data_IF_589555534271
#
_entry.id   IF_589555534271
#
_cell.length_a   1.000
_cell.length_b   1.000
_cell.length_c   1.000
_cell.angle_alpha   90.00
_cell.angle_beta   90.00
_cell.angle_gamma   90.00
#
_symmetry.space_group_name_H-M   'P 1'
#
loop_
_entity.id
_entity.type
_entity.pdbx_description
1 polymer ?
#
# COMPACT_ATOMS: atom_id res chain seq x y z
N UNK A 1 54.15 -34.57 49.93
CA UNK A 1 53.14 -35.01 49.44
C UNK A 1 53.01 -34.35 48.01
N UNK A 2 52.08 -35.74 47.75
CA UNK A 2 52.17 -36.06 45.93
C UNK A 2 50.93 -35.40 45.23
N UNK A 3 52.06 -34.28 44.12
CA UNK A 3 50.76 -33.56 42.83
C UNK A 3 50.57 -34.59 42.09
N UNK A 4 49.20 -34.82 42.43
CA UNK A 4 47.97 -35.88 41.48
C UNK A 4 48.31 -35.06 39.66
N UNK A 5 48.77 -35.62 38.71
CA UNK A 5 49.06 -35.20 37.42
C UNK A 5 47.85 -35.48 36.26
N UNK A 6 47.01 -35.96 36.74
CA UNK A 6 45.54 -36.51 35.65
C UNK A 6 44.23 -35.99 35.96
N UNK A 7 43.54 -34.68 35.40
CA UNK A 7 42.35 -34.85 35.60
C UNK A 7 41.90 -35.04 34.11
N UNK A 8 40.92 -36.34 34.14
CA UNK A 8 40.28 -36.12 33.23
C UNK A 8 39.29 -35.36 32.93
N UNK A 9 39.46 -34.73 31.61
CA UNK A 9 38.76 -33.33 30.81
C UNK A 9 37.35 -33.75 30.46
N UNK A 10 37.04 -35.22 29.91
CA UNK A 10 36.30 -35.64 29.34
C UNK A 10 35.03 -36.10 30.22
N UNK A 11 34.63 -35.79 31.52
CA UNK A 11 33.79 -36.48 32.16
C UNK A 11 32.71 -35.03 31.96
N UNK A 12 33.57 -33.39 31.94
CA UNK A 12 32.50 -32.22 31.79
C UNK A 12 32.09 -31.61 30.84
N UNK A 13 31.56 -32.80 29.85
CA UNK A 13 31.21 -31.95 28.64
C UNK A 13 29.70 -32.58 28.43
N UNK A 14 28.87 -31.97 28.67
CA UNK A 14 27.29 -32.06 28.84
C UNK A 14 26.73 -32.52 27.16
N UNK A 15 26.97 -34.27 27.54
CA UNK A 15 26.51 -34.68 26.65
C UNK A 15 24.69 -34.40 25.91
N UNK A 16 25.15 -33.96 24.65
CA UNK A 16 23.78 -33.65 24.06
C UNK A 16 23.79 -34.62 23.27
N UNK A 17 22.57 -35.65 23.63
CA UNK A 17 22.44 -36.74 23.02
C UNK A 17 21.94 -36.40 21.28
N UNK A 18 22.53 -36.59 20.16
CA UNK A 18 22.01 -35.96 18.47
C UNK A 18 21.45 -37.67 18.11
N UNK A 19 20.13 -37.78 18.65
CA UNK A 19 19.57 -38.92 18.05
C UNK A 19 18.32 -38.56 18.06
N UNK A 20 18.00 -38.29 16.87
CA UNK A 20 16.66 -38.71 15.36
C UNK A 20 16.64 -37.62 14.55
N UNK A 21 17.42 -37.96 13.73
CA UNK A 21 17.31 -37.38 12.20
C UNK A 21 16.45 -38.16 11.29
N UNK A 22 15.62 -38.40 11.49
CA UNK A 22 14.45 -38.92 9.79
C UNK A 22 14.44 -37.97 9.21
N UNK A 23 14.71 -38.05 8.08
CA UNK A 23 14.68 -36.54 6.57
C UNK A 23 13.07 -36.70 6.08
N UNK A 24 12.52 -36.03 6.79
CA UNK A 24 11.25 -35.43 5.79
C UNK A 24 11.35 -33.82 5.33
N UNK A 25 12.14 -34.14 4.50
CA UNK A 25 11.67 -32.93 3.11
C UNK A 25 10.42 -32.78 2.88
N UNK A 26 10.08 -31.66 3.62
CA UNK A 26 9.07 -31.15 3.44
C UNK A 26 9.45 -29.58 3.07
N UNK A 27 10.08 -28.94 1.66
CA UNK A 27 10.18 -27.60 1.33
C UNK A 27 9.08 -27.20 1.49
N UNK A 28 8.98 -26.02 2.62
CA UNK A 28 8.34 -24.35 2.20
C UNK A 28 9.33 -23.94 2.91
N UNK A 29 10.15 -23.59 2.11
CA UNK A 29 10.48 -22.04 1.63
C UNK A 29 9.76 -21.14 1.26
N UNK A 30 8.89 -20.84 2.64
CA UNK A 30 8.29 -19.26 2.62
C UNK A 30 9.44 -18.54 2.30
N UNK A 31 9.75 -18.34 1.50
CA UNK A 31 10.78 -17.23 1.35
C UNK A 31 9.95 -15.71 1.59
N UNK A 32 10.05 -15.69 3.03
CA UNK A 32 10.07 -13.89 3.45
C UNK A 32 11.01 -13.15 3.31
N UNK A 33 11.15 -13.17 2.19
CA UNK A 33 11.96 -12.28 1.21
C UNK A 33 11.20 -10.78 1.03
N UNK A 34 11.01 -9.94 2.36
CA UNK A 34 10.68 -8.36 2.48
C UNK A 34 10.75 -7.82 3.97
N UNK A 35 12.06 -7.82 4.39
CA UNK A 35 12.53 -6.65 5.60
C UNK A 35 13.82 -6.47 5.32
N UNK A 36 14.04 -5.57 4.10
CA UNK A 36 15.35 -5.05 4.17
C UNK A 36 16.31 -4.38 2.86
N UNK A 37 16.06 -3.13 2.91
CA UNK A 37 16.22 -1.65 2.19
C UNK A 37 16.77 -2.25 0.87
N UNK A 38 16.10 -2.22 0.15
CA UNK A 38 16.33 -1.54 -1.35
C UNK A 38 16.16 -0.44 -1.52
N UNK A 39 16.78 0.58 -1.52
CA UNK A 39 16.57 2.17 -1.76
C UNK A 39 15.82 2.05 -3.36
N UNK A 40 15.18 1.59 -3.35
CA UNK A 40 14.32 1.84 -4.80
C UNK A 40 13.13 2.75 -4.70
N UNK A 41 13.17 3.66 -3.74
CA UNK A 41 12.12 4.90 -3.79
C UNK A 41 12.48 5.65 -4.43
N UNK A 42 10.84 6.18 -5.76
CA UNK A 42 10.79 6.49 -6.30
C UNK A 42 10.17 7.73 -6.47
N UNK A 43 11.06 8.85 -7.14
CA UNK A 43 10.53 10.28 -6.95
C UNK A 43 9.11 10.67 -6.90
N UNK A 44 8.27 10.26 -7.45
CA UNK A 44 6.79 10.85 -7.89
C UNK A 44 5.82 11.83 -7.96
N UNK A 45 5.29 12.42 -8.92
CA UNK A 45 4.59 13.99 -8.47
C UNK A 45 3.29 13.29 -8.85
N UNK A 46 2.42 13.96 -7.94
CA UNK A 46 0.84 14.24 -7.22
C UNK A 46 0.02 15.02 -8.35
N UNK A 47 -0.73 15.11 -8.82
CA UNK A 47 -1.66 15.92 -10.19
C UNK A 47 -2.89 15.86 -9.43
N UNK A 48 -3.67 16.62 -9.63
CA UNK A 48 -5.18 16.92 -9.54
C UNK A 48 -6.01 16.03 -10.52
N UNK A 49 -5.50 16.71 -11.99
CA UNK A 49 -6.05 16.18 -13.59
C UNK A 49 -4.72 16.20 -14.08
N UNK A 50 -5.05 15.71 -15.69
CA UNK A 50 -4.48 16.00 -16.73
C UNK A 50 -3.50 17.31 -16.99
N UNK A 51 -4.44 18.34 -16.63
CA UNK A 51 -4.17 19.68 -17.09
C UNK A 51 -3.27 20.25 -16.23
N UNK A 52 -2.95 20.14 -14.89
CA UNK A 52 -2.41 20.29 -14.10
C UNK A 52 -0.94 19.45 -13.97
N UNK A 53 -1.01 18.15 -14.69
CA UNK A 53 0.44 17.30 -15.56
C UNK A 53 0.44 18.30 -16.71
N UNK A 54 -0.08 18.47 -17.34
CA UNK A 54 0.72 19.35 -18.48
C UNK A 54 0.91 20.28 -18.64
N UNK A 55 0.64 21.28 -17.36
CA UNK A 55 0.99 22.40 -17.02
C UNK A 55 2.48 22.39 -16.43
N UNK A 56 2.76 21.58 -15.06
CA UNK A 56 3.47 21.05 -15.27
C UNK A 56 4.62 20.49 -15.56
N UNK A 57 4.55 19.86 -16.78
CA UNK A 57 5.56 19.33 -17.68
C UNK A 57 5.27 19.95 -19.54
N UNK A 58 5.62 20.80 -19.81
CA UNK A 58 5.29 21.39 -20.66
C UNK A 58 5.90 20.18 -22.03
N UNK A 59 5.53 19.87 -22.98
CA UNK A 59 5.11 19.12 -23.96
C UNK A 59 4.38 17.77 -23.79
N UNK A 60 4.77 17.15 -22.85
CA UNK A 60 4.12 15.98 -22.13
C UNK A 60 2.88 15.78 -21.87
N UNK A 61 1.81 16.50 -22.83
CA UNK A 61 0.45 16.64 -22.71
C UNK A 61 -0.68 15.68 -22.65
N UNK A 62 -0.03 14.94 -23.85
CA UNK A 62 -0.29 13.61 -24.47
C UNK A 62 -0.08 12.27 -23.25
N UNK A 63 0.73 11.84 -23.03
CA UNK A 63 1.21 11.52 -21.52
C UNK A 63 0.31 11.77 -20.46
N UNK A 64 0.28 12.66 -19.82
CA UNK A 64 -0.70 13.23 -18.77
C UNK A 64 -2.19 13.32 -19.12
N UNK A 65 -2.20 12.94 -20.08
CA UNK A 65 -3.74 12.73 -20.54
C UNK A 65 -4.19 11.23 -20.65
N UNK A 66 -3.13 10.31 -21.14
CA UNK A 66 -2.93 8.95 -20.75
C UNK A 66 -3.10 8.30 -19.46
N UNK A 67 -1.86 9.01 -18.78
CA UNK A 67 -1.66 8.52 -17.31
C UNK A 67 -2.85 8.91 -16.65
N UNK A 68 -3.74 10.42 -16.68
CA UNK A 68 -4.62 10.04 -16.06
C UNK A 68 -5.76 9.10 -16.25
N UNK A 69 -6.12 9.39 -17.40
CA UNK A 69 -7.22 7.93 -17.72
C UNK A 69 -7.07 6.86 -17.24
N UNK A 70 -5.97 5.82 -17.62
CA UNK A 70 -5.37 4.65 -16.24
C UNK A 70 -5.50 4.98 -15.47
N UNK A 71 -5.16 6.08 -14.64
CA UNK A 71 -4.91 6.06 -13.21
C UNK A 71 -7.03 6.32 -12.80
N UNK A 72 -7.73 6.76 -14.05
CA UNK A 72 -9.05 6.49 -13.54
C UNK A 72 -9.64 5.07 -13.56
N UNK A 73 -9.25 4.64 -14.58
CA UNK A 73 -9.87 2.92 -14.51
C UNK A 73 -9.25 2.37 -13.55
N UNK A 74 -7.98 2.42 -12.50
CA UNK A 74 -7.23 1.98 -11.82
C UNK A 74 -8.15 2.10 -10.48
N UNK A 75 -8.66 3.59 -10.36
CA UNK A 75 -9.32 4.38 -9.08
C UNK A 75 -11.00 3.06 -9.31
N UNK A 76 -11.48 2.92 -10.09
CA UNK A 76 -12.85 2.27 -10.50
C UNK A 76 -12.49 0.92 -10.04
N UNK A 77 -10.91 0.41 -10.63
CA UNK A 77 -10.95 -1.33 -9.52
C UNK A 77 -10.57 -1.40 -8.08
N UNK A 78 -9.92 -0.25 -7.61
CA UNK A 78 -9.03 -0.46 -6.40
C UNK A 78 -9.69 0.72 -5.27
N UNK A 79 -10.69 1.31 -6.02
CA UNK A 79 -11.58 2.56 -4.91
C UNK A 79 -12.18 1.88 -3.81
N UNK A 80 -12.04 2.54 -2.22
CA UNK A 80 -13.16 1.87 -1.55
C UNK A 80 -14.24 1.59 -2.03
N UNK A 81 -15.32 0.85 -1.85
CA UNK A 81 -16.05 0.49 -2.21
C UNK A 81 -17.36 0.34 -0.78
N UNK A 82 -18.85 1.23 -1.38
CA UNK A 82 -19.40 1.44 0.07
C UNK A 82 -20.43 0.62 0.00
N UNK A 83 -21.43 0.25 0.92
CA UNK A 83 -22.87 -0.19 0.49
C UNK A 83 -24.04 0.57 0.17
N UNK A 84 -23.34 1.95 0.93
CA UNK A 84 -24.58 2.95 0.78
C UNK A 84 -23.85 4.80 0.39
N UNK A 85 -24.71 5.65 -0.07
CA UNK A 85 -24.52 6.86 -0.76
C UNK A 85 -23.98 7.31 0.54
N UNK A 86 -24.75 7.48 1.74
CA UNK A 86 -24.38 7.87 3.15
C UNK A 86 -23.32 7.58 3.49
N UNK A 87 -22.72 6.88 3.82
CA UNK A 87 -21.20 6.34 3.84
C UNK A 87 -20.08 6.71 2.97
N UNK A 88 -20.51 6.68 1.78
CA UNK A 88 -19.44 7.48 0.99
C UNK A 88 -19.13 8.78 1.23
N UNK A 89 -20.41 9.05 1.42
CA UNK A 89 -20.59 10.75 1.45
C UNK A 89 -20.05 11.49 2.52
N UNK A 90 -20.49 10.16 3.67
CA UNK A 90 -20.41 10.99 5.42
C UNK A 90 -18.13 10.61 5.21
N UNK A 91 -17.82 9.62 4.22
CA UNK A 91 -16.03 10.20 4.25
C UNK A 91 -15.36 11.03 3.31
N UNK A 92 -15.98 11.31 2.19
CA UNK A 92 -15.46 11.94 0.96
C UNK A 92 -16.01 13.34 0.51
N UNK A 93 -17.38 13.32 1.17
CA UNK A 93 -18.37 14.39 0.63
C UNK A 93 -19.36 13.83 -0.72
N UNK A 94 -20.46 15.50 -0.64
CA UNK A 94 -21.26 14.94 -1.22
C UNK A 94 -21.32 14.60 -2.87
N UNK A 95 -20.20 15.41 -3.51
CA UNK A 95 -20.09 15.45 -5.23
C UNK A 95 -18.34 14.30 -5.30
N UNK A 96 -18.29 14.03 -4.15
CA UNK A 96 -17.15 13.11 -4.63
C UNK A 96 -17.53 11.46 -4.03
N UNK A 97 -18.76 11.25 -4.88
CA UNK A 97 -19.24 9.85 -4.44
C UNK A 97 -20.30 9.80 -5.81
N UNK A 98 -19.54 7.94 -6.23
CA UNK A 98 -20.24 7.83 -7.18
C UNK A 98 -20.64 6.46 -7.47
N UNK A 99 -21.75 5.94 -8.10
CA UNK A 99 -22.64 4.75 -8.25
C UNK A 99 -22.11 3.83 -9.25
N UNK A 100 -21.57 3.06 -8.69
CA UNK A 100 -20.39 1.66 -9.52
C UNK A 100 -21.63 1.43 -10.32
N UNK A 101 -21.85 1.26 -11.57
CA UNK A 101 -23.40 0.83 -12.35
C UNK A 101 -22.26 -0.78 -13.09
N UNK A 102 -22.75 -1.87 -11.99
CA UNK A 102 -21.77 -3.19 -12.74
C UNK A 102 -22.19 -3.54 -13.94
N UNK A 103 -21.98 -2.76 -14.96
CA UNK A 103 -22.45 -2.99 -16.27
C UNK A 103 -21.78 -4.02 -17.47
N UNK A 104 -20.44 -4.51 -16.54
CA UNK A 104 -19.28 -5.20 -17.31
C UNK A 104 -19.74 -6.73 -16.81
N UNK A 105 -20.30 -7.28 -16.22
CA UNK A 105 -20.92 -8.96 -15.89
C UNK A 105 -21.79 -8.74 -16.51
N UNK A 106 -22.01 -9.56 -17.86
CA UNK A 106 -22.72 -10.16 -18.68
C UNK A 106 -23.64 -11.59 -17.87
N UNK A 107 -23.66 -11.51 -16.67
CA UNK A 107 -24.16 -12.66 -15.67
C UNK A 107 -25.12 -11.55 -14.77
N UNK A 108 -26.27 -11.58 -15.60
CA UNK A 108 -27.48 -10.71 -14.54
C UNK A 108 -27.82 -11.99 -13.22
N UNK A 109 -26.89 -11.83 -12.56
CA UNK A 109 -27.65 -12.68 -10.73
C UNK A 109 -27.70 -11.19 -9.81
N UNK A 110 -29.01 -11.81 -9.59
CA UNK A 110 -30.16 -10.57 -8.83
C UNK A 110 -29.12 -10.35 -7.70
N UNK A 111 -29.48 -9.04 -6.97
CA UNK A 111 -29.18 -9.14 -5.57
C UNK A 111 -27.83 -8.34 -5.57
N UNK A 112 -27.08 -7.99 -5.89
CA UNK A 112 -26.12 -6.73 -5.32
C UNK A 112 -26.38 -5.44 -5.35
N UNK A 113 -26.45 -4.88 -4.33
CA UNK A 113 -27.48 -3.81 -4.42
C UNK A 113 -26.30 -2.26 -4.47
N UNK A 114 -26.57 -1.51 -5.42
CA UNK A 114 -25.56 -0.65 -5.43
C UNK A 114 -24.65 0.09 -5.29
N UNK A 115 -22.63 -0.25 -5.18
CA UNK A 115 -21.94 -0.15 -4.64
C UNK A 115 -21.85 1.53 -5.19
N UNK A 116 -21.14 2.32 -3.94
CA UNK A 116 -20.88 3.40 -3.61
C UNK A 116 -19.11 3.88 -3.83
N UNK A 117 -18.71 4.63 -4.84
CA UNK A 117 -17.32 4.76 -4.58
C UNK A 117 -16.64 6.26 -4.42
N UNK A 118 -15.43 6.36 -3.90
CA UNK A 118 -15.18 7.94 -4.14
C UNK A 118 -14.61 8.03 -5.60
N UNK A 119 -14.78 9.39 -5.71
CA UNK A 119 -13.98 10.07 -6.82
C UNK A 119 -12.77 10.28 -6.65
N UNK A 120 -12.04 9.97 -7.72
CA UNK A 120 -10.32 10.36 -7.50
C UNK A 120 -10.09 11.25 -7.35
N UNK A 121 -9.09 11.97 -6.46
CA UNK A 121 -8.90 13.42 -5.40
C UNK A 121 -7.90 13.79 -6.94
N UNK A 122 -6.57 12.70 -7.35
CA UNK A 122 -5.62 13.17 -7.74
C UNK A 122 -5.06 11.82 -8.00
N UNK A 123 -3.93 11.57 -8.74
CA UNK A 123 -3.08 10.65 -9.12
C UNK A 123 -1.47 10.72 -8.74
N UNK A 124 -0.92 9.77 -8.81
CA UNK A 124 0.51 10.09 -8.85
C UNK A 124 1.18 9.18 -9.97
N UNK A 125 2.19 9.89 -10.85
CA UNK A 125 2.62 9.81 -11.60
C UNK A 125 3.87 9.55 -11.50
N UNK A 126 4.58 8.19 -11.64
CA UNK A 126 6.10 8.29 -11.66
C UNK A 126 6.84 8.15 -12.52
N UNK A 127 8.37 8.62 -12.40
CA UNK A 127 9.21 9.31 -13.18
C UNK A 127 9.81 8.36 -14.36
N UNK A 128 9.69 8.50 -15.77
CA UNK A 128 9.61 7.04 -16.38
C UNK A 128 11.03 6.80 -16.70
N UNK A 129 11.96 6.38 -15.73
CA UNK A 129 13.33 6.02 -15.62
C UNK A 129 13.68 4.66 -14.75
N UNK A 130 13.79 3.64 -15.14
CA UNK A 130 14.15 2.51 -14.90
C UNK A 130 13.67 1.18 -15.66
N UNK A 131 14.18 0.57 -16.47
CA UNK A 131 13.88 -0.48 -17.32
C UNK A 131 13.35 -1.83 -16.81
N UNK A 132 12.18 -2.07 -17.18
CA UNK A 132 11.93 -3.92 -17.05
C UNK A 132 10.29 -4.30 -16.85
N UNK A 133 9.38 -3.24 -17.00
CA UNK A 133 7.86 -4.15 -16.44
C UNK A 133 6.92 -3.01 -17.60
N UNK A 134 6.16 -3.33 -17.99
CA UNK A 134 5.17 -2.69 -18.98
C UNK A 134 3.99 -1.65 -18.12
N UNK A 135 4.16 -0.39 -18.41
CA UNK A 135 3.41 0.70 -18.05
C UNK A 135 3.09 1.71 -16.87
N UNK A 136 2.46 2.91 -17.54
CA UNK A 136 3.07 3.88 -16.71
C UNK A 136 2.50 3.71 -15.21
N UNK A 137 3.07 3.56 -14.44
CA UNK A 137 2.66 3.17 -12.87
C UNK A 137 1.97 4.54 -12.66
N UNK A 138 0.84 4.49 -12.40
CA UNK A 138 0.32 5.70 -12.18
C UNK A 138 -0.62 5.08 -10.92
N UNK A 139 -0.93 6.21 -10.11
CA UNK A 139 -1.76 5.52 -9.04
C UNK A 139 -3.06 5.70 -8.61
N UNK A 140 -4.35 5.99 -8.45
CA UNK A 140 -5.38 6.95 -8.01
C UNK A 140 -5.17 7.37 -6.53
N UNK A 141 -5.12 8.57 -6.15
CA UNK A 141 -5.02 9.16 -4.60
C UNK A 141 -6.79 9.38 -4.63
N UNK A 142 -6.81 9.15 -2.98
CA UNK A 142 -8.24 9.55 -2.75
C UNK A 142 -8.10 11.05 -1.26
N UNK A 143 -8.82 11.62 -1.32
CA UNK A 143 -8.57 12.17 -0.09
C UNK A 143 -10.17 12.53 0.76
N UNK A 144 -10.20 12.36 1.93
CA UNK A 144 -11.18 12.04 2.74
C UNK A 144 -11.71 14.09 3.43
N UNK A 145 -12.39 13.74 3.12
CA UNK A 145 -13.35 15.08 3.80
C UNK A 145 -14.16 15.01 4.95
N UNK A 146 -13.88 14.05 5.72
CA UNK A 146 -14.40 13.69 7.33
C UNK A 146 -13.34 14.20 7.84
N UNK A 147 -13.59 15.39 8.86
CA UNK A 147 -12.74 16.03 9.68
C UNK A 147 -12.02 15.42 10.85
N UNK A 148 -13.05 13.64 11.20
CA UNK A 148 -12.40 12.99 12.51
C UNK A 148 -11.65 12.06 11.38
N UNK A 149 -11.58 12.11 10.20
CA UNK A 149 -11.18 10.86 9.46
C UNK A 149 -9.10 11.41 9.63
N UNK A 150 -8.55 10.47 10.01
CA UNK A 150 -7.05 10.63 9.74
C UNK A 150 -6.35 10.90 8.17
N UNK A 151 -7.58 10.59 7.47
CA UNK A 151 -6.76 10.65 6.00
C UNK A 151 -7.43 12.24 5.91
N UNK A 152 -8.04 12.62 6.43
CA UNK A 152 -8.95 14.37 6.03
C UNK A 152 -7.38 15.11 5.50
N UNK A 153 -8.20 15.71 4.03
CA UNK A 153 -7.41 16.74 3.20
C UNK A 153 -6.02 16.25 2.97
N UNK A 154 -6.08 14.80 2.62
CA UNK A 154 -4.54 14.31 2.38
C UNK A 154 -4.63 13.47 1.85
N UNK A 155 -3.67 13.29 0.60
CA UNK A 155 -3.77 12.51 -0.23
C UNK A 155 -3.41 10.58 0.59
N UNK A 156 -4.16 9.86 -0.10
CA UNK A 156 -4.20 8.24 0.26
C UNK A 156 -4.50 7.44 -0.48
N UNK A 157 -3.67 6.91 -1.06
CA UNK A 157 -3.90 5.83 -1.60
C UNK A 157 -5.34 4.43 -1.60
N UNK A 158 -5.76 3.43 -1.99
CA UNK A 158 -6.76 2.78 -2.09
C UNK A 158 -6.32 1.40 -1.24
N UNK A 159 -5.02 1.93 -0.47
CA UNK A 159 -4.07 0.66 0.49
C UNK A 159 -4.23 1.37 1.71
N UNK A 160 -4.48 2.90 1.85
CA UNK A 160 -4.56 3.55 3.23
C UNK A 160 -3.11 4.03 3.00
N UNK A 161 -2.15 4.38 2.57
CA UNK A 161 -0.92 4.72 2.80
C UNK A 161 -0.96 6.39 2.42
N UNK A 162 -0.62 6.94 3.39
CA UNK A 162 -1.06 8.69 3.49
C UNK A 162 0.71 9.02 2.24
N UNK A 163 0.50 9.81 1.71
CA UNK A 163 1.09 10.78 1.06
C UNK A 163 0.94 11.92 1.03
N UNK A 164 0.78 12.65 2.10
CA UNK A 164 0.36 14.12 3.10
C UNK A 164 -0.56 14.74 2.70
N UNK A 165 -0.88 16.24 1.95
CA UNK A 165 -1.72 17.14 1.96
C UNK A 165 -2.00 16.96 0.85
N UNK A 166 -2.96 17.56 0.73
CA UNK A 166 -3.61 17.55 -0.55
C UNK A 166 -3.51 18.58 -1.74
N UNK A 167 -2.30 19.10 -2.03
CA UNK A 167 -2.10 19.65 -2.66
C UNK A 167 -1.51 19.55 -4.29
N UNK A 168 -1.66 19.86 -5.31
CA UNK A 168 -1.10 19.75 -6.64
C UNK A 168 0.43 19.88 -6.91
N UNK A 169 0.84 19.79 -7.84
CA UNK A 169 2.43 19.92 -7.65
C UNK A 169 3.53 19.33 -6.65
N UNK A 170 2.79 18.26 -5.60
CA UNK A 170 4.22 18.45 -4.85
C UNK A 170 4.56 16.83 -5.22
N UNK A 171 5.86 16.90 -4.94
CA UNK A 171 6.98 15.49 -5.35
C UNK A 171 6.65 14.90 -4.11
N UNK A 172 6.54 13.42 -3.73
CA UNK A 172 6.99 13.00 -2.52
C UNK A 172 7.41 11.64 -3.23
N UNK A 173 8.52 11.14 -2.17
CA UNK A 173 9.13 9.87 -2.59
C UNK A 173 8.38 8.60 -1.98
N UNK A 174 8.17 7.84 -2.93
CA UNK A 174 7.62 6.44 -2.39
C UNK A 174 8.54 5.42 -2.76
N UNK A 175 8.52 4.20 -2.06
CA UNK A 175 8.62 2.84 -2.37
C UNK A 175 8.29 2.37 -3.51
N UNK A 176 8.60 1.77 -4.36
CA UNK A 176 8.44 0.71 -6.03
C UNK A 176 7.17 0.27 -5.63
N UNK A 177 6.68 -0.46 -4.33
CA UNK A 177 5.77 -1.14 -4.27
C UNK A 177 4.37 -0.58 -3.66
N UNK A 178 4.76 1.16 -4.07
CA UNK A 178 3.50 2.14 -3.62
C UNK A 178 3.09 2.39 -5.05
N UNK A 179 3.36 1.90 -6.21
CA UNK A 179 3.17 2.22 -7.24
C UNK A 179 3.00 1.18 -8.09
N UNK A 180 3.17 -0.19 -7.62
CA UNK A 180 2.49 -1.55 -7.92
C UNK A 180 1.26 -1.51 -8.38
N UNK A 181 0.55 -2.26 -8.81
CA UNK A 181 -0.73 -2.39 -9.52
C UNK A 181 -1.44 -3.17 -8.05
N UNK A 182 -2.58 -2.68 -7.82
CA UNK A 182 -3.09 -3.29 -6.43
C UNK A 182 -4.23 -4.24 -6.72
N UNK A 183 -4.58 -5.19 -5.76
CA UNK A 183 -5.40 -5.84 -5.70
C UNK A 183 -6.79 -5.08 -5.97
N UNK A 184 -8.26 -5.40 -7.00
CA UNK A 184 -9.21 -4.98 -7.17
C UNK A 184 -9.96 -5.21 -5.71
N UNK A 185 -10.52 -4.32 -5.53
CA UNK A 185 -11.22 -4.06 -4.37
C UNK A 185 -12.46 -5.04 -4.23
N UNK A 186 -13.10 -6.04 -3.85
CA UNK A 186 -13.98 -7.03 -4.24
C UNK A 186 -15.08 -6.66 -2.73
N UNK A 187 -14.35 -6.03 -1.91
CA UNK A 187 -15.64 -6.11 -0.66
C UNK A 187 -16.31 -4.51 -0.13
N UNK A 188 -17.33 -4.34 0.21
CA UNK A 188 -18.06 -3.21 0.86
C UNK A 188 -17.25 -2.86 2.05
N UNK A 189 -16.78 -1.56 2.66
CA UNK A 189 -16.51 -1.25 3.61
C UNK A 189 -17.63 -0.35 4.07
N UNK A 190 -17.97 -0.52 5.25
CA UNK A 190 -18.85 0.47 6.19
C UNK A 190 -18.15 2.08 6.66
N UNK A 191 -19.21 3.15 6.79
CA UNK A 191 -18.42 4.08 7.55
C UNK A 191 -17.19 4.49 8.41
N UNK A 192 -16.54 5.11 8.32
CA UNK A 192 -14.78 4.85 8.87
C UNK A 192 -13.67 3.50 8.65
N UNK A 193 -14.36 2.85 7.60
CA UNK A 193 -13.34 1.58 7.27
C UNK A 193 -12.19 2.34 6.19
N UNK A 194 -11.89 3.24 5.49
CA UNK A 194 -11.26 3.64 5.10
C UNK A 194 -10.32 4.88 6.04
N UNK A 195 -10.57 5.37 7.00
CA UNK A 195 -10.01 5.95 7.67
C UNK A 195 -9.51 4.56 9.10
N UNK A 196 -9.73 3.70 8.97
CA UNK A 196 -9.28 2.73 9.56
C UNK A 196 -7.90 2.05 8.92
N UNK A 197 -7.85 2.26 7.80
CA UNK A 197 -7.08 1.51 6.96
C UNK A 197 -5.92 2.30 7.14
N UNK A 198 -6.27 3.54 7.06
CA UNK A 198 -5.28 4.84 6.75
C UNK A 198 -4.48 4.83 8.51
N UNK A 199 -5.33 4.16 8.94
CA UNK A 199 -5.09 4.39 10.76
C UNK A 199 -4.08 2.96 10.88
N UNK A 200 -4.24 2.14 10.72
CA UNK A 200 -3.60 0.82 10.90
C UNK A 200 -2.50 1.15 9.90
N UNK A 201 -2.32 1.32 8.52
CA UNK A 201 -1.32 1.62 7.92
C UNK A 201 -0.06 2.73 8.78
N UNK A 202 -0.30 3.77 8.90
CA UNK A 202 0.31 4.95 9.79
C UNK A 202 0.71 3.92 11.38
N UNK A 203 -0.27 3.04 11.69
CA UNK A 203 0.47 2.55 12.79
C UNK A 203 1.62 1.72 12.34
N UNK A 204 1.36 0.79 11.37
CA UNK A 204 2.65 -0.21 10.57
C UNK A 204 3.50 0.50 10.52
N UNK A 205 3.58 1.63 10.02
CA UNK A 205 4.35 2.44 9.01
C UNK A 205 5.63 3.59 10.69
N UNK A 206 4.74 2.98 11.78
CA UNK A 206 5.30 3.92 13.00
C UNK A 206 5.96 2.49 13.54
N UNK A 207 5.50 1.71 13.48
CA UNK A 207 6.01 0.11 14.54
C UNK A 207 7.40 0.03 13.14
N UNK A 208 7.56 -0.04 12.50
CA UNK A 208 8.86 -0.05 11.24
C UNK A 208 9.84 0.70 11.54
N UNK A 209 9.23 1.80 11.86
CA UNK A 209 10.67 3.35 12.17
C UNK A 209 11.03 3.06 13.77
N UNK A 210 9.90 2.21 14.57
CA UNK A 210 10.33 2.27 16.02
C UNK A 210 11.16 1.14 16.50
N UNK A 211 11.22 -0.37 14.85
CA UNK A 211 12.33 -1.47 15.54
C UNK A 211 13.37 -1.04 15.73
N UNK A 212 14.01 0.60 14.91
CA UNK A 212 15.51 0.57 15.19
C UNK A 212 16.37 0.92 16.28
N UNK A 213 15.88 1.16 17.92
CA UNK A 213 16.43 2.02 18.83
C UNK A 213 16.18 0.76 19.81
N UNK A 214 16.53 -0.38 20.25
CA UNK A 214 16.59 -0.76 21.69
C UNK A 214 17.32 -2.03 21.49
N UNK A 215 18.66 -2.16 21.42
CA UNK A 215 19.48 -2.97 21.89
C UNK A 215 19.72 -2.86 23.20
N UNK A 216 19.51 -2.84 24.36
CA UNK A 216 19.61 -2.31 25.51
C UNK A 216 20.59 -3.56 25.75
N UNK A 217 21.98 -2.81 25.57
CA UNK A 217 23.40 -3.91 26.04
C UNK A 217 22.92 -4.10 27.22
N UNK A 218 22.69 -5.42 28.27
CA UNK A 218 23.50 -5.76 29.42
C UNK A 218 24.77 -6.47 29.25
#
# INVERSE_FOLDING_TARGET
>A
MKRTKQINRAMFRKSWNARHLTPVAFAVTAAFMLAGCEKSDETVQLYQNADDCATANPGKSAECTTSYNNALKEAERTAPKYATREDCVAEFGEDQCQQVNNTNTSQATQQTGSMWMPLMAGYMMGRLMGGGGMGFAQQPLFSSRNPASPAYGKYTDASGRNYGAAQPGRTVTVPKSAMAPKPATTSTITRGGFGDSVAKQATMQRSAAGSSSRSMGG
#
